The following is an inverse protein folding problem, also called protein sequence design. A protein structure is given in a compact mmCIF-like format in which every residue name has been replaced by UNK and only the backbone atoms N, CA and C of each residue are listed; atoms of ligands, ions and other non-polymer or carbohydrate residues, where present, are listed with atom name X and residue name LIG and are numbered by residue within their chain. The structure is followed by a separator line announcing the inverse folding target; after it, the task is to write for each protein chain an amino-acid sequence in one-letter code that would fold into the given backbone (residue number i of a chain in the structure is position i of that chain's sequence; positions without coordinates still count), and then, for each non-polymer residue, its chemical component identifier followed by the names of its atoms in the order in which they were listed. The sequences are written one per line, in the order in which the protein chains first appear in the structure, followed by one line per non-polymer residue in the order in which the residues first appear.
data_IF_991483075965
#
_entry.id   IF_991483075965
#
_cell.length_a   1.000
_cell.length_b   1.000
_cell.length_c   1.000
_cell.angle_alpha   90.00
_cell.angle_beta   90.00
_cell.angle_gamma   90.00
#
_symmetry.space_group_name_H-M   'P 1'
#
loop_
_entity.id
_entity.type
_entity.pdbx_description
1 polymer ?
#
# COMPACT_ATOMS: atom_id res chain seq x y z
N UNK A 1 -0.33 19.73 -7.79
CA UNK A 1 0.04 20.84 -7.13
C UNK A 1 1.19 19.81 -5.84
N UNK A 2 0.81 19.47 -4.81
CA UNK A 2 1.83 18.46 -3.97
C UNK A 2 2.79 17.59 -4.98
N UNK A 3 2.43 16.57 -5.60
CA UNK A 3 2.99 15.59 -6.48
C UNK A 3 4.32 16.05 -7.21
N UNK A 4 4.36 17.85 -7.87
CA UNK A 4 5.34 18.37 -8.34
C UNK A 4 6.16 18.55 -7.64
N UNK A 5 5.65 19.09 -6.26
CA UNK A 5 6.09 19.83 -5.06
C UNK A 5 7.38 18.61 -4.78
N UNK A 6 6.50 17.43 -4.44
CA UNK A 6 6.82 16.35 -3.90
C UNK A 6 8.45 15.65 -5.22
N UNK A 7 8.04 15.89 -6.02
CA UNK A 7 9.44 15.49 -7.35
C UNK A 7 10.45 16.06 -7.20
N UNK A 8 10.09 17.77 -7.14
CA UNK A 8 11.27 18.41 -6.89
C UNK A 8 12.33 18.54 -6.05
N UNK A 9 11.55 18.22 -4.58
CA UNK A 9 12.06 18.16 -3.54
C UNK A 9 12.94 16.72 -3.31
N UNK A 10 12.26 15.68 -3.59
CA UNK A 10 13.05 14.49 -4.19
C UNK A 10 14.18 14.41 -4.51
N UNK A 11 14.32 14.99 -6.08
CA UNK A 11 15.18 14.97 -7.32
C UNK A 11 16.28 15.63 -5.94
N UNK A 12 15.80 17.03 -5.80
CA UNK A 12 16.93 18.08 -5.33
C UNK A 12 17.64 17.19 -3.92
N UNK A 13 16.83 16.46 -3.50
CA UNK A 13 17.46 15.87 -1.95
C UNK A 13 18.58 14.80 -2.27
N UNK A 14 18.17 14.36 -3.60
CA UNK A 14 18.70 12.87 -4.14
C UNK A 14 20.11 13.64 -4.68
N UNK A 15 20.42 14.70 -5.36
CA UNK A 15 21.60 15.77 -5.93
C UNK A 15 22.00 16.18 -4.16
N UNK A 16 21.57 16.80 -3.38
CA UNK A 16 22.26 17.46 -2.16
C UNK A 16 23.16 15.78 -1.41
N UNK A 17 22.46 14.99 -1.69
CA UNK A 17 23.10 13.38 -0.87
C UNK A 17 24.16 13.24 -1.13
N UNK A 18 24.44 13.26 -2.98
CA UNK A 18 25.34 12.67 -4.01
C UNK A 18 24.92 11.30 -4.29
N UNK A 19 23.35 11.25 -4.16
CA UNK A 19 22.82 9.98 -4.91
C UNK A 19 22.09 10.42 -6.41
N UNK A 20 23.59 10.35 -7.44
CA UNK A 20 22.89 10.85 -8.71
C UNK A 20 22.29 10.05 -9.70
N UNK A 21 22.57 8.57 -9.52
CA UNK A 21 21.71 7.30 -9.84
C UNK A 21 19.98 7.21 -9.55
N UNK A 22 19.79 7.71 -8.31
CA UNK A 22 18.66 8.10 -7.71
C UNK A 22 17.65 9.39 -8.84
N UNK A 23 18.56 10.23 -8.17
CA UNK A 23 18.15 11.58 -9.27
C UNK A 23 17.92 11.56 -10.77
N UNK A 24 18.97 10.78 -11.56
CA UNK A 24 18.69 10.36 -12.71
C UNK A 24 17.57 9.69 -13.26
N UNK A 25 17.23 8.39 -12.30
CA UNK A 25 15.71 7.74 -12.27
C UNK A 25 14.76 8.73 -12.25
N UNK A 26 14.53 9.33 -11.02
CA UNK A 26 13.71 10.41 -10.59
C UNK A 26 13.17 11.24 -11.83
N UNK A 27 14.32 11.86 -12.33
CA UNK A 27 14.19 12.66 -13.49
C UNK A 27 13.75 12.06 -14.57
N UNK A 28 14.22 11.09 -14.99
CA UNK A 28 13.30 9.62 -16.28
C UNK A 28 11.84 9.41 -15.95
N UNK A 29 11.49 9.30 -14.76
CA UNK A 29 10.27 9.27 -14.27
C UNK A 29 9.49 9.84 -13.98
N UNK A 30 9.56 11.21 -14.17
CA UNK A 30 9.07 12.66 -13.85
C UNK A 30 7.91 12.36 -13.00
N UNK A 31 7.03 13.18 -12.64
CA UNK A 31 6.66 13.31 -11.24
C UNK A 31 5.04 12.55 -11.32
N UNK A 32 5.54 11.65 -10.18
CA UNK A 32 4.26 10.18 -9.65
C UNK A 32 3.54 11.36 -9.23
N UNK A 33 2.23 10.90 -8.67
CA UNK A 33 0.76 10.93 -8.47
C UNK A 33 0.46 9.54 -7.56
N UNK A 34 -0.06 10.00 -6.15
CA UNK A 34 -0.09 8.53 -5.64
C UNK A 34 -1.86 8.83 -5.94
N UNK A 35 -1.90 7.34 -6.71
CA UNK A 35 -3.62 6.74 -6.79
C UNK A 35 -4.43 6.38 -5.82
N UNK A 36 -5.44 7.60 -5.14
CA UNK A 36 -5.92 7.21 -4.08
C UNK A 36 -7.45 6.34 -4.32
N UNK A 37 -7.18 5.09 -3.67
CA UNK A 37 -8.75 4.30 -4.10
C UNK A 37 -9.84 5.01 -3.49
N UNK A 38 -10.59 4.89 -4.50
CA UNK A 38 -12.36 5.16 -4.83
C UNK A 38 -13.16 4.32 -3.91
N UNK A 39 -12.92 3.42 -3.37
CA UNK A 39 -13.35 2.07 -2.89
C UNK A 39 -13.89 2.56 -1.29
N UNK A 40 -14.59 2.11 -0.90
CA UNK A 40 -14.87 2.36 0.60
C UNK A 40 -13.80 1.61 1.51
N UNK A 41 -13.83 2.04 2.75
CA UNK A 41 -12.44 1.16 3.73
C UNK A 41 -12.68 0.15 3.72
N UNK A 42 -13.53 -0.40 4.30
CA UNK A 42 -13.63 -2.20 3.70
C UNK A 42 -13.32 -2.62 2.94
N UNK A 43 -13.48 -2.23 2.06
CA UNK A 43 -13.03 -3.02 0.42
C UNK A 43 -11.73 -2.69 0.37
N UNK A 44 -10.94 -1.48 0.67
CA UNK A 44 -9.71 -1.03 0.70
C UNK A 44 -8.75 -2.08 1.03
N UNK A 45 -9.28 -2.36 2.68
CA UNK A 45 -8.85 -3.14 3.34
C UNK A 45 -8.62 -4.58 2.82
N UNK A 46 -9.75 -5.36 2.79
CA UNK A 46 -9.74 -6.29 1.69
C UNK A 46 -8.66 -6.75 1.02
N UNK A 47 -8.92 -5.32 0.21
CA UNK A 47 -8.14 -5.49 -1.33
C UNK A 47 -6.44 -5.80 -0.76
N UNK A 48 -5.96 -4.73 -0.01
CA UNK A 48 -4.38 -5.17 0.55
C UNK A 48 -4.34 -6.07 1.27
N UNK A 49 -5.49 -7.00 1.93
CA UNK A 49 -5.23 -8.56 2.52
C UNK A 49 -4.78 -9.87 1.35
N UNK A 50 -6.03 -9.36 0.40
CA UNK A 50 -6.00 -10.26 -0.55
C UNK A 50 -4.42 -10.30 -1.38
N UNK A 51 -3.74 -9.01 -1.52
CA UNK A 51 -2.70 -8.58 -2.03
C UNK A 51 -1.46 -9.22 -1.27
N UNK A 52 -1.69 -10.01 0.29
CA UNK A 52 -0.32 -9.83 0.82
C UNK A 52 0.17 -11.38 0.07
N UNK A 53 1.66 -11.38 0.05
CA UNK A 53 2.30 -12.34 -0.46
C UNK A 53 2.15 -13.04 -1.52
N UNK A 54 1.48 -12.37 -2.56
CA UNK A 54 1.07 -12.92 -3.86
C UNK A 54 2.21 -11.77 -5.01
N UNK A 55 2.34 -12.36 -6.37
CA UNK A 55 2.66 -11.63 -7.40
C UNK A 55 1.52 -10.47 -7.99
N UNK A 56 1.88 -9.28 -8.42
CA UNK A 56 0.85 -8.14 -8.80
C UNK A 56 -0.11 -8.84 -9.69
N UNK A 57 0.05 -9.51 -10.71
CA UNK A 57 -0.92 -10.48 -11.57
C UNK A 57 -1.91 -11.67 -10.49
N UNK A 58 -1.12 -12.34 -9.66
CA UNK A 58 -1.91 -13.23 -9.17
C UNK A 58 -2.93 -12.46 -7.91
N UNK A 59 -2.55 -11.34 -7.23
CA UNK A 59 -3.37 -10.60 -6.64
C UNK A 59 -4.51 -9.88 -7.44
N UNK A 60 -4.38 -9.44 -8.86
CA UNK A 60 -5.02 -8.59 -9.47
C UNK A 60 -6.09 -9.81 -10.05
N UNK A 61 -5.94 -10.65 -10.36
CA UNK A 61 -6.86 -11.97 -10.63
C UNK A 61 -7.69 -12.56 -9.59
N UNK A 62 -7.29 -12.84 -7.77
CA UNK A 62 -7.67 -12.80 -7.11
C UNK A 62 -8.73 -12.03 -6.65
N UNK A 63 -8.27 -10.52 -6.77
CA UNK A 63 -8.61 -9.86 -6.66
C UNK A 63 -10.17 -9.29 -6.79
N UNK A 64 -10.42 -9.45 -8.36
CA UNK A 64 -11.28 -9.32 -9.07
C UNK A 64 -12.32 -10.05 -8.96
N UNK A 65 -12.14 -11.74 -8.11
CA UNK A 65 -13.10 -12.18 -8.38
C UNK A 65 -13.66 -12.19 -6.64
N UNK A 66 -13.01 -11.67 -5.58
CA UNK A 66 -13.08 -11.50 -4.70
C UNK A 66 -14.17 -10.00 -4.52
N UNK A 67 -13.71 -8.84 -5.35
CA UNK A 67 -14.48 -7.87 -5.72
C UNK A 67 -16.21 -7.75 -5.58
N UNK A 68 -16.29 -8.80 -6.77
CA UNK A 68 -17.51 -9.53 -7.40
C UNK A 68 -18.59 -9.78 -6.22
N UNK A 69 -17.68 -10.57 -5.04
CA UNK A 69 -18.20 -11.15 -4.11
C UNK A 69 -18.88 -10.39 -3.21
N UNK A 70 -17.79 -9.32 -2.93
CA UNK A 70 -18.26 -8.21 -1.64
C UNK A 70 -19.11 -7.23 -2.21
N UNK A 71 -19.33 -7.18 -3.39
CA UNK A 71 -20.04 -6.05 -4.01
C UNK A 71 -21.62 -6.45 -4.33
N UNK A 72 -22.01 -7.92 -4.63
CA UNK A 72 -22.78 -8.90 -4.40
C UNK A 72 -23.24 -9.25 -3.08
N UNK A 73 -22.62 -9.06 -2.17
CA UNK A 73 -22.93 -9.23 -0.62
C UNK A 73 -22.69 -8.32 0.42
N UNK A 74 -22.47 -7.07 -0.18
CA UNK A 74 -22.38 -5.90 0.68
C UNK A 74 -22.80 -5.84 2.19
N UNK A 75 -21.92 -6.55 3.13
CA UNK A 75 -22.59 -5.93 4.54
C UNK A 75 -23.76 -7.09 4.96
N UNK A 76 -24.30 -8.05 4.70
CA UNK A 76 -25.06 -8.98 4.61
C UNK A 76 -24.36 -9.96 5.81
N UNK A 77 -25.19 -9.82 6.71
CA UNK A 77 -24.76 -11.31 7.54
C UNK A 77 -24.18 -12.54 7.68
N UNK A 78 -23.11 -13.22 8.17
CA UNK A 78 -22.55 -14.12 7.75
C UNK A 78 -23.32 -15.04 6.80
N UNK A 79 -23.13 -15.20 5.94
CA UNK A 79 -23.78 -16.37 5.01
C UNK A 79 -22.73 -17.88 5.16
N UNK A 80 -22.75 -18.77 5.41
CA UNK A 80 -21.91 -19.71 5.17
C UNK A 80 -21.56 -19.98 3.72
N UNK A 81 -22.27 -19.24 2.83
CA UNK A 81 -21.84 -19.44 1.50
C UNK A 81 -20.85 -18.58 0.93
N UNK A 82 -20.41 -17.44 1.95
CA UNK A 82 -19.37 -16.46 1.63
C UNK A 82 -18.36 -16.68 1.94
N UNK A 83 -17.69 -17.58 2.64
CA UNK A 83 -16.39 -18.33 2.76
C UNK A 83 -16.14 -19.41 1.51
N UNK A 84 -16.82 -19.80 1.25
CA UNK A 84 -17.07 -21.16 0.38
C UNK A 84 -16.98 -20.15 -0.82
N UNK A 85 -17.65 -19.00 -1.29
CA UNK A 85 -17.31 -18.38 -2.28
C UNK A 85 -15.85 -17.47 -2.50
N UNK A 86 -15.55 -17.09 -1.54
CA UNK A 86 -13.85 -16.85 -1.03
C UNK A 86 -12.83 -17.83 -1.19
N UNK A 87 -13.74 -18.72 -0.77
CA UNK A 87 -12.33 -20.30 -1.31
C UNK A 87 -12.29 -20.68 -2.89
N UNK A 88 -13.24 -20.42 -3.76
CA UNK A 88 -13.45 -20.17 -5.20
C UNK A 88 -12.97 -18.94 -5.86
N UNK A 89 -13.15 -18.25 -5.17
CA UNK A 89 -11.91 -17.00 -5.84
C UNK A 89 -10.47 -16.98 -5.52
N UNK A 90 -10.05 -17.56 -4.88
CA UNK A 90 -8.48 -18.67 -4.79
C UNK A 90 -7.57 -18.01 -3.53
N UNK A 91 -8.65 -17.48 -2.12
CA UNK A 91 -8.53 -17.43 -1.12
C UNK A 91 -8.48 -18.77 0.12
N UNK A 92 -6.73 -18.26 0.80
CA UNK A 92 -7.04 -19.46 1.94
C UNK A 92 -7.64 -19.00 3.15
N UNK A 93 -7.70 -20.28 3.67
CA UNK A 93 -8.85 -20.28 5.36
C UNK A 93 -8.19 -19.10 5.97
N UNK A 94 -6.89 -19.03 6.23
CA UNK A 94 -6.13 -17.88 6.75
C UNK A 94 -6.59 -16.32 6.19
N UNK A 95 -6.69 -15.97 4.75
CA UNK A 95 -7.63 -14.70 4.53
C UNK A 95 -8.34 -14.62 4.67
N UNK A 96 -9.11 -15.95 4.58
CA UNK A 96 -10.70 -15.70 4.88
C UNK A 96 -11.02 -15.53 5.92
N UNK A 97 -10.41 -16.01 7.38
CA UNK A 97 -11.11 -15.55 8.19
C UNK A 97 -10.60 -14.31 8.64
N UNK A 98 -9.24 -13.67 8.00
CA UNK A 98 -8.81 -11.83 8.24
C UNK A 98 -9.80 -11.01 7.10
N UNK A 99 -10.08 -11.79 6.25
CA UNK A 99 -11.80 -11.14 5.58
C UNK A 99 -13.15 -10.62 6.57
N UNK A 100 -12.92 -11.89 7.12
CA UNK A 100 -14.35 -11.88 7.93
C UNK A 100 -14.23 -10.94 9.02
N UNK A 101 -13.20 -10.85 9.50
CA UNK A 101 -12.68 -9.74 10.94
C UNK A 101 -13.10 -8.17 10.35
N UNK A 102 -12.68 -7.89 9.34
CA UNK A 102 -12.87 -6.57 8.47
C UNK A 102 -13.90 -6.51 8.00
N UNK A 103 -14.62 -7.24 7.04
CA UNK A 103 -16.26 -6.77 6.83
C UNK A 103 -17.47 -7.00 8.02
N UNK A 104 -17.14 -7.64 8.96
CA UNK A 104 -17.94 -7.32 9.80
C UNK A 104 -17.60 -6.96 10.71
N UNK A 105 -16.86 -5.93 10.90
CA UNK A 105 -16.39 -4.93 11.79
C UNK A 105 -17.25 -3.56 12.00
N UNK A 106 -17.85 -3.15 12.93
CA UNK A 106 -18.59 -2.39 12.77
C UNK A 106 -18.14 -0.85 12.60
N UNK A 107 -16.47 -1.01 13.22
CA UNK A 107 -16.67 0.24 13.52
C UNK A 107 -15.84 0.69 11.85
N UNK A 108 -15.19 -0.22 11.19
CA UNK A 108 -14.82 -0.17 9.80
C UNK A 108 -15.65 0.08 8.72
N UNK A 109 -16.77 -0.69 9.23
CA UNK A 109 -18.28 -0.10 8.30
C UNK A 109 -18.67 1.32 8.43
N UNK A 110 -18.03 1.54 9.94
CA UNK A 110 -18.68 3.49 9.36
C UNK A 110 -17.88 4.46 9.21
N UNK A 111 -16.63 3.77 9.55
CA UNK A 111 -15.60 4.90 9.49
C UNK A 111 -15.50 5.40 7.47
N UNK A 112 -15.39 7.08 7.95
CA UNK A 112 -15.41 7.92 6.54
C UNK A 112 -13.94 8.27 6.20
N UNK A 113 -14.04 8.17 5.05
CA UNK A 113 -12.03 8.42 5.25
C UNK A 113 -12.13 10.11 5.27
N UNK A 114 -12.87 10.84 5.47
CA UNK A 114 -12.98 12.26 6.34
C UNK A 114 -12.32 12.15 7.96
N UNK A 115 -13.59 11.02 8.20
CA UNK A 115 -13.09 10.69 9.74
C UNK A 115 -11.45 10.15 9.72
N UNK A 116 -11.12 9.16 8.99
CA UNK A 116 -9.95 8.77 9.07
C UNK A 116 -8.62 9.38 8.42
N UNK A 117 -9.38 10.98 7.84
CA UNK A 117 -7.77 11.75 7.88
C UNK A 117 -7.89 12.41 8.72
N UNK A 118 -8.58 12.96 10.00
CA UNK A 118 -8.18 13.36 10.96
C UNK A 118 -7.66 12.65 12.57
N UNK A 119 -7.37 11.56 12.02
CA UNK A 119 -6.67 10.24 12.90
C UNK A 119 -5.05 10.90 13.28
N UNK A 120 -4.60 10.94 14.61
CA UNK A 120 -2.96 10.87 14.48
C UNK A 120 -2.26 9.75 13.69
N UNK A 121 -1.05 9.45 13.24
CA UNK A 121 -0.43 8.30 13.12
C UNK A 121 -0.91 7.17 13.72
N UNK A 122 -0.60 7.66 15.12
CA UNK A 122 -0.77 6.74 16.25
C UNK A 122 -2.32 6.08 16.36
N UNK A 123 -3.37 6.99 16.60
CA UNK A 123 -4.77 6.63 16.47
C UNK A 123 -4.68 5.61 15.20
N UNK A 124 -4.61 6.18 14.17
CA UNK A 124 -4.74 5.23 12.87
C UNK A 124 -4.14 3.97 13.06
N UNK A 125 -3.28 4.16 13.41
CA UNK A 125 -1.95 2.45 13.66
C UNK A 125 -3.22 1.97 14.90
N UNK A 126 -3.42 2.15 15.71
CA UNK A 126 -4.21 1.33 16.76
C UNK A 126 -5.78 1.04 16.30
N UNK A 127 -6.11 1.61 15.57
CA UNK A 127 -7.63 1.36 14.93
C UNK A 127 -7.17 0.47 14.55
N UNK A 128 -6.23 0.09 13.85
CA UNK A 128 -6.15 -1.53 12.80
C UNK A 128 -5.16 -2.47 13.16
N UNK A 129 -3.59 -2.26 14.17
CA UNK A 129 -3.32 -3.32 14.61
C UNK A 129 -3.96 -4.28 15.49
N UNK A 130 -5.19 -3.97 15.94
CA UNK A 130 -5.83 -5.15 16.69
C UNK A 130 -6.72 -6.04 15.77
N UNK A 131 -6.55 -5.89 14.62
CA UNK A 131 -7.49 -6.44 13.56
C UNK A 131 -6.76 -7.86 13.19
N UNK A 132 -6.87 -9.25 13.40
CA UNK A 132 -6.07 -9.82 12.93
C UNK A 132 -5.83 -10.38 11.21
N UNK A 133 -4.58 -10.14 10.82
CA UNK A 133 -4.07 -10.60 9.62
C UNK A 133 -3.84 -8.77 9.36
N UNK A 134 -3.95 -7.47 9.68
CA UNK A 134 -3.53 -6.48 9.52
C UNK A 134 -2.49 -5.97 10.19
N UNK A 135 -1.04 -5.53 9.78
CA UNK A 135 0.01 -5.59 10.06
C UNK A 135 0.57 -4.38 9.81
N UNK A 136 2.06 -3.74 10.43
CA UNK A 136 2.43 -2.42 10.12
C UNK A 136 2.31 -2.41 8.73
N UNK A 137 2.78 -3.14 7.92
CA UNK A 137 2.73 -2.89 6.41
C UNK A 137 1.24 -2.39 5.37
N UNK A 138 0.32 -3.13 5.91
CA UNK A 138 -1.02 -2.87 5.95
C UNK A 138 -1.62 -1.78 6.09
N UNK A 139 -1.02 -1.47 7.18
CA UNK A 139 -1.62 0.04 7.99
C UNK A 139 -1.11 1.28 6.99
N UNK A 140 0.38 1.00 6.72
CA UNK A 140 1.15 2.07 5.86
C UNK A 140 0.88 2.08 4.66
N UNK A 141 0.53 1.36 3.63
CA UNK A 141 -0.33 0.60 2.37
C UNK A 141 -1.88 1.86 2.37
N UNK A 142 -2.59 1.33 3.73
CA UNK A 142 -3.75 1.93 3.70
C UNK A 142 -3.71 3.77 4.11
N UNK A 143 -2.37 3.91 4.70
CA UNK A 143 -1.89 5.36 4.61
C UNK A 143 -2.06 6.10 3.53
N UNK A 144 -0.92 5.57 2.59
CA UNK A 144 -0.59 6.25 1.33
C UNK A 144 -1.43 5.61 0.45
N UNK A 145 -2.11 5.04 0.10
CA UNK A 145 -3.28 4.50 -1.13
C UNK A 145 -4.86 4.71 -0.55
N UNK A 146 -4.97 5.12 0.61
CA UNK A 146 -6.27 5.35 1.01
C UNK A 146 -6.53 7.01 1.19
N UNK A 147 -5.90 7.32 2.78
CA UNK A 147 -5.49 8.48 3.29
C UNK A 147 -4.81 9.73 2.37
N UNK A 148 -3.85 8.82 1.51
CA UNK A 148 -3.35 10.04 1.08
C UNK A 148 -2.07 10.67 1.70
N UNK A 149 -1.39 10.33 2.79
CA UNK A 149 -0.57 10.98 3.25
C UNK A 149 0.90 10.78 2.70
N UNK A 150 1.71 12.03 2.35
CA UNK A 150 2.91 11.97 1.61
C UNK A 150 3.92 11.48 2.63
N UNK A 151 3.90 11.57 3.57
CA UNK A 151 5.05 10.88 4.37
C UNK A 151 5.12 9.72 4.98
N UNK A 152 4.64 8.72 4.63
CA UNK A 152 4.98 7.67 4.61
C UNK A 152 5.99 6.34 4.02
N UNK A 153 7.05 5.83 5.38
CA UNK A 153 7.96 4.88 4.24
C UNK A 153 7.54 3.05 5.27
N UNK A 154 7.62 2.61 3.72
CA UNK A 154 6.85 1.48 4.16
C UNK A 154 8.30 0.43 4.34
N UNK A 155 8.88 0.85 5.46
CA UNK A 155 10.46 -0.72 5.44
C UNK A 155 10.10 -1.69 5.73
N UNK A 156 9.05 -2.32 5.78
CA UNK A 156 8.79 -3.46 5.60
C UNK A 156 8.83 -4.25 4.52
N UNK A 157 8.20 -3.40 3.40
CA UNK A 157 7.81 -3.53 1.91
C UNK A 157 9.16 -4.34 1.55
N UNK A 158 8.84 -5.38 0.81
CA UNK A 158 9.80 -6.32 0.17
C UNK A 158 10.24 -5.70 -0.99
N UNK A 159 9.32 -4.95 -2.33
CA UNK A 159 9.25 -4.48 -3.29
C UNK A 159 10.54 -3.06 -2.69
N UNK A 160 10.34 -2.38 -1.86
CA UNK A 160 11.51 -1.30 -1.61
C UNK A 160 12.78 -1.86 -0.85
N UNK A 161 12.76 -2.90 -0.73
CA UNK A 161 13.94 -3.45 0.12
C UNK A 161 14.63 -4.05 -1.29
N UNK A 162 14.10 -4.61 -2.09
CA UNK A 162 14.77 -5.59 -3.66
C UNK A 162 15.20 -3.81 -4.32
N UNK A 163 13.92 -3.01 -4.31
CA UNK A 163 14.57 -1.47 -5.32
C UNK A 163 15.84 -1.32 -4.79
N UNK A 164 15.76 -0.93 -3.46
CA UNK A 164 16.68 -0.08 -2.32
C UNK A 164 18.50 -1.06 -2.89
N UNK A 165 18.34 -2.75 -2.72
CA UNK A 165 19.13 -3.24 -3.33
C UNK A 165 19.68 -3.47 -4.28
N UNK A 166 18.53 -3.03 -5.54
CA UNK A 166 19.00 -2.63 -6.71
C UNK A 166 19.75 -1.11 -7.80
N UNK A 167 18.90 -0.36 -6.61
CA UNK A 167 19.46 1.09 -7.33
C UNK A 167 20.71 1.51 -6.42
N UNK A 168 21.36 1.40 -4.96
CA UNK A 168 22.27 1.39 -4.54
C UNK A 168 23.28 0.47 -3.87
N UNK A 169 23.09 -0.99 -4.90
CA UNK A 169 23.97 -1.59 -4.60
C UNK A 169 24.50 -1.89 -2.93
N UNK A 170 23.91 -1.67 -2.22
CA UNK A 170 23.84 -1.80 -0.61
C UNK A 170 22.87 -2.63 -0.04
N UNK A 171 23.49 -3.29 0.81
CA UNK A 171 22.69 -4.84 1.62
C UNK A 171 22.04 -4.08 2.79
N UNK A 172 22.93 -3.39 3.40
CA UNK A 172 22.08 -2.53 4.39
C UNK A 172 20.82 -1.90 4.23
N UNK A 173 19.24 -2.15 4.43
CA UNK A 173 18.20 -1.83 4.73
C UNK A 173 17.54 -1.01 5.43
N UNK A 174 17.59 0.54 5.91
CA UNK A 174 17.47 1.31 7.28
C UNK A 174 16.31 2.21 6.79
N UNK A 175 15.81 2.23 7.59
CA UNK A 175 14.59 3.72 7.51
C UNK A 175 15.30 5.13 8.00
N UNK A 176 16.36 5.24 8.78
CA UNK A 176 17.43 6.77 8.57
C UNK A 176 17.67 6.66 7.38
N UNK A 177 18.11 6.10 6.22
CA UNK A 177 18.49 6.38 4.73
C UNK A 177 17.20 7.25 4.26
N UNK A 178 16.14 7.24 4.86
CA UNK A 178 15.04 7.94 4.01
C UNK A 178 14.45 8.74 4.86
N UNK A 179 15.11 9.28 5.85
CA UNK A 179 14.50 10.10 6.79
C UNK A 179 14.27 11.54 5.82
N UNK A 180 15.77 12.00 5.49
CA UNK A 180 15.98 12.96 4.48
C UNK A 180 15.26 13.68 3.31
N UNK A 181 14.01 12.18 3.13
CA UNK A 181 12.92 12.49 2.28
C UNK A 181 11.65 13.04 2.58
N UNK A 182 11.59 13.11 4.22
CA UNK A 182 10.29 13.55 4.75
C UNK A 182 10.58 15.37 4.03
N UNK A 183 9.36 15.68 4.00
CA UNK A 183 7.82 15.10 4.05
C UNK A 183 7.28 14.61 2.65
N UNK A 184 7.86 13.92 1.87
CA UNK A 184 7.63 13.12 1.09
C UNK A 184 7.42 11.53 0.83
N UNK A 185 8.16 11.04 1.78
CA UNK A 185 8.45 9.36 1.70
C UNK A 185 7.64 8.67 1.24
N UNK A 186 6.57 8.69 1.17
CA UNK A 186 5.42 8.20 0.77
C UNK A 186 5.28 8.50 -1.05
N UNK A 187 5.98 9.97 -1.54
CA UNK A 187 6.25 9.69 -2.96
C UNK A 187 7.73 9.29 -3.33
N UNK A 188 8.82 8.96 -2.15
CA UNK A 188 9.99 8.07 -2.63
C UNK A 188 9.46 6.84 -2.74
N UNK A 189 8.81 6.16 -1.72
CA UNK A 189 8.22 4.90 -2.13
C UNK A 189 7.93 4.18 -3.80
N UNK A 190 6.61 5.68 -4.22
CA UNK A 190 6.55 5.35 -5.57
C UNK A 190 7.99 5.40 -6.71
N UNK A 191 8.75 6.20 -6.27
CA UNK A 191 9.93 6.45 -7.22
C UNK A 191 10.33 4.87 -7.23
N UNK A 192 10.75 4.41 -5.90
CA UNK A 192 11.72 3.08 -5.24
C UNK A 192 11.01 1.79 -6.01
N UNK A 193 9.60 1.87 -6.12
CA UNK A 193 8.40 0.85 -6.17
C UNK A 193 8.98 0.63 -7.87
N UNK A 194 9.20 1.68 -8.85
CA UNK A 194 9.86 2.05 -10.72
C UNK A 194 11.14 1.25 -10.98
N UNK A 195 11.80 1.45 -9.89
CA UNK A 195 13.19 0.44 -9.85
C UNK A 195 12.96 -0.95 -10.54
N UNK A 196 11.97 -1.39 -9.98
CA UNK A 196 11.66 -2.78 -10.28
C UNK A 196 10.90 -2.50 -11.80
N UNK A 197 10.01 -1.97 -12.06
CA UNK A 197 9.50 -2.16 -13.08
C UNK A 197 9.85 -1.96 -14.47
N UNK A 198 10.85 -1.48 -14.43
CA UNK A 198 11.87 -1.47 -15.72
C UNK A 198 12.25 -2.73 -16.48
N UNK A 199 12.35 -3.84 -15.59
CA UNK A 199 12.08 -4.81 -16.17
C UNK A 199 11.58 -5.58 -16.38
N UNK A 200 10.62 -5.44 -16.60
CA UNK A 200 9.34 -5.88 -17.15
C UNK A 200 9.11 -5.68 -18.98
N UNK A 201 9.55 -4.56 -19.32
CA UNK A 201 9.49 -3.85 -20.53
C UNK A 201 10.64 -3.95 -21.79
N UNK A 202 11.11 -5.70 -21.24
CA UNK A 202 12.26 -6.41 -22.10
C UNK A 202 11.96 -7.92 -22.32
N UNK A 203 10.19 -7.75 -22.93
CA UNK A 203 10.41 -8.98 -24.17
C UNK A 203 9.64 -9.20 -24.44
#
# INVERSE_FOLDING_TARGET
MEHKEAFEFIYKKSIELGLLDLANHIENVGPLKIKLSKMDFVSHLVKIIVGQQLSVQSAAAIWSRTKLILDKNKYKKSNLNLNNSFKKAGLSRQKIDYLNGIIFNKNLIQATKNDLKKLSVEEYYDLLISIKGIGPWSIEMSRIFFIGDPDIFSILDLGLKNAHKKMFNIESYDESFYKEFSPYRSYMCLFMWRVLEDENVTI
#
